data_IF_392779053872
#
_entry.id   IF_392779053872
#
_cell.length_a   1.000
_cell.length_b   1.000
_cell.length_c   1.000
_cell.angle_alpha   90.00
_cell.angle_beta   90.00
_cell.angle_gamma   90.00
#
_symmetry.space_group_name_H-M   'P 1'
#
loop_
_entity.id
_entity.type
_entity.pdbx_description
1 polymer ?
#
# COMPACT_ATOMS: atom_id res chain seq x y z
N UNK A 1 -51.21 -1.34 9.25
CA UNK A 1 -49.99 -0.98 9.82
C UNK A 1 -49.19 -1.71 9.87
N UNK A 2 -47.52 -1.66 8.65
CA UNK A 2 -46.84 -2.08 8.63
C UNK A 2 -45.86 -1.59 8.88
N UNK A 3 -44.92 -1.63 9.81
CA UNK A 3 -43.49 -2.10 10.00
C UNK A 3 -42.45 -2.62 11.45
N UNK A 4 -41.39 -3.69 11.04
CA UNK A 4 -40.79 -4.00 11.89
C UNK A 4 -39.88 -4.92 11.22
N UNK A 5 -38.49 -4.50 10.82
CA UNK A 5 -36.99 -4.72 10.78
C UNK A 5 -36.81 -6.23 9.60
N UNK A 6 -36.61 -5.59 8.31
CA UNK A 6 -35.37 -5.90 7.39
C UNK A 6 -34.39 -6.00 7.95
N UNK A 7 -34.02 -7.01 8.57
CA UNK A 7 -32.73 -7.35 9.26
C UNK A 7 -31.37 -7.27 7.58
N UNK A 8 -30.39 -6.25 8.19
CA UNK A 8 -29.81 -6.00 6.99
C UNK A 8 -28.49 -6.97 7.33
N UNK A 9 -28.62 -8.11 6.26
CA UNK A 9 -27.67 -9.05 5.88
C UNK A 9 -26.46 -8.40 5.86
N UNK A 10 -25.53 -7.85 6.63
CA UNK A 10 -24.16 -7.54 6.28
C UNK A 10 -23.18 -8.51 6.51
N UNK A 11 -22.73 -8.88 4.99
CA UNK A 11 -21.51 -10.07 4.81
C UNK A 11 -20.82 -9.62 6.60
N UNK A 12 -19.95 -9.92 6.64
CA UNK A 12 -18.91 -9.67 7.70
C UNK A 12 -18.05 -9.24 6.39
N UNK A 13 -17.69 -7.96 6.76
CA UNK A 13 -16.40 -7.19 5.84
C UNK A 13 -15.36 -7.92 6.65
N UNK A 14 -14.93 -8.80 6.06
CA UNK A 14 -13.30 -9.92 6.02
C UNK A 14 -11.81 -8.57 5.89
N UNK A 15 -11.78 -7.70 6.38
CA UNK A 15 -10.56 -6.54 6.56
C UNK A 15 -9.75 -7.35 6.66
N UNK A 16 -8.83 -7.39 5.40
CA UNK A 16 -7.48 -8.10 5.07
C UNK A 16 -6.64 -7.07 5.78
N UNK A 17 -5.94 -7.51 6.83
CA UNK A 17 -5.11 -7.09 7.59
C UNK A 17 -4.07 -7.20 7.12
N UNK A 18 -2.80 -6.58 6.56
CA UNK A 18 -1.20 -6.92 5.89
C UNK A 18 -0.56 -6.27 6.54
N UNK A 19 0.27 -7.18 7.15
CA UNK A 19 1.65 -7.00 7.83
C UNK A 19 2.66 -6.88 6.91
N UNK A 20 4.01 -5.53 7.08
CA UNK A 20 4.78 -6.22 5.73
C UNK A 20 6.56 -5.92 7.02
N UNK A 21 6.81 -6.51 6.98
CA UNK A 21 8.76 -6.81 6.82
C UNK A 21 9.32 -6.60 6.10
N UNK A 22 11.09 -5.97 5.98
CA UNK A 22 11.71 -6.26 5.57
C UNK A 22 12.71 -7.16 5.65
N UNK A 23 12.82 -8.18 4.90
CA UNK A 23 13.97 -9.19 5.81
C UNK A 23 15.21 -9.57 4.54
N UNK A 24 15.83 -10.03 4.47
CA UNK A 24 16.90 -10.69 3.78
C UNK A 24 17.11 -11.78 4.32
N UNK A 25 17.13 -12.98 3.13
CA UNK A 25 17.43 -14.47 3.11
C UNK A 25 18.68 -14.80 3.34
N UNK A 26 18.74 -15.53 4.22
CA UNK A 26 20.32 -16.16 4.61
C UNK A 26 20.72 -17.15 3.54
N UNK A 27 22.37 -17.38 3.80
CA UNK A 27 22.72 -17.58 3.02
C UNK A 27 22.30 -19.34 2.93
N UNK A 28 22.04 -20.00 3.89
CA UNK A 28 21.30 -21.15 3.80
C UNK A 28 19.66 -21.35 3.24
N UNK A 29 19.26 -20.13 2.85
CA UNK A 29 17.56 -19.83 2.47
C UNK A 29 16.83 -19.82 3.42
N UNK A 30 17.12 -19.43 4.22
CA UNK A 30 15.68 -19.39 5.67
C UNK A 30 15.35 -18.06 5.59
N UNK A 31 14.06 -18.15 6.00
CA UNK A 31 13.69 -16.83 6.27
C UNK A 31 12.76 -17.00 7.35
N UNK A 32 13.20 -16.86 8.41
CA UNK A 32 12.42 -16.80 10.10
C UNK A 32 11.60 -15.30 10.63
N UNK A 33 10.45 -15.42 10.74
CA UNK A 33 9.93 -14.24 11.08
C UNK A 33 9.25 -14.20 12.54
N UNK A 34 9.42 -13.36 13.31
CA UNK A 34 9.45 -13.07 14.66
C UNK A 34 8.57 -12.03 15.15
N UNK A 35 7.92 -12.03 16.21
CA UNK A 35 7.11 -10.71 17.12
C UNK A 35 6.17 -10.59 15.93
N UNK A 36 5.25 -11.77 14.82
CA UNK A 36 4.10 -11.07 13.90
C UNK A 36 2.91 -10.79 15.12
N UNK A 37 2.49 -9.73 14.51
CA UNK A 37 0.98 -8.82 15.34
C UNK A 37 -0.27 -10.12 15.33
N UNK A 38 0.01 -10.93 15.26
CA UNK A 38 -1.16 -12.03 14.87
C UNK A 38 -1.53 -13.14 16.18
N UNK A 39 -1.99 -13.28 16.26
CA UNK A 39 -2.54 -14.25 17.59
C UNK A 39 -2.13 -16.11 17.15
N UNK A 40 -2.16 -16.84 18.14
CA UNK A 40 -1.78 -18.42 18.19
C UNK A 40 -3.30 -18.49 17.69
N UNK A 41 -3.33 -19.54 16.51
CA UNK A 41 -4.09 -20.05 15.88
C UNK A 41 -5.13 -18.98 14.32
N UNK A 42 -4.34 -17.87 14.60
CA UNK A 42 -4.60 -17.17 13.44
C UNK A 42 -4.19 -17.86 11.89
N UNK A 43 -5.31 -18.03 11.13
CA UNK A 43 -5.26 -18.20 9.69
C UNK A 43 -4.36 -17.18 9.10
N UNK A 44 -3.11 -17.14 8.55
CA UNK A 44 -2.43 -16.35 7.96
C UNK A 44 -1.59 -16.32 6.12
N UNK A 45 -2.07 -15.70 5.35
CA UNK A 45 -1.42 -15.94 4.15
C UNK A 45 0.27 -15.00 4.03
N UNK A 46 1.30 -15.99 3.54
CA UNK A 46 2.37 -15.42 3.76
C UNK A 46 2.62 -15.00 1.91
N UNK A 47 3.12 -13.96 1.30
CA UNK A 47 3.56 -13.65 0.34
C UNK A 47 4.89 -12.74 0.48
N UNK A 48 6.16 -13.61 -0.46
CA UNK A 48 7.47 -13.68 -0.55
C UNK A 48 7.43 -12.42 -1.56
N UNK A 49 7.91 -11.31 -1.95
CA UNK A 49 8.21 -10.54 -3.01
C UNK A 49 9.90 -10.31 -3.16
N UNK A 50 10.30 -10.75 -3.83
CA UNK A 50 11.80 -10.97 -4.03
C UNK A 50 11.82 -9.08 -4.27
N UNK A 51 12.55 -8.42 -3.88
CA UNK A 51 12.84 -6.82 -4.21
C UNK A 51 14.10 -6.85 -4.61
N UNK A 52 14.07 -6.38 -6.06
CA UNK A 52 15.42 -6.41 -7.04
C UNK A 52 15.75 -4.70 -6.00
N UNK A 53 17.23 -4.75 -6.05
CA UNK A 53 17.63 -3.75 -5.01
C UNK A 53 17.66 -2.63 -6.49
N UNK A 54 16.79 -1.82 -6.39
CA UNK A 54 16.46 -0.64 -6.43
C UNK A 54 17.58 -0.25 -5.82
N UNK A 55 18.85 0.05 -6.31
CA UNK A 55 20.13 0.81 -5.84
C UNK A 55 18.83 2.69 -6.40
N UNK A 56 18.33 2.72 -4.88
CA UNK A 56 17.50 4.10 -4.34
C UNK A 56 18.62 4.89 -5.51
N UNK A 57 17.80 5.11 -6.95
CA UNK A 57 19.14 6.01 -7.56
C UNK A 57 18.76 7.23 -6.97
N UNK A 58 20.33 7.27 -6.54
CA UNK A 58 20.44 9.04 -5.52
C UNK A 58 20.33 10.33 -6.58
N UNK A 59 19.55 9.67 -8.11
CA UNK A 59 18.91 10.62 -8.20
C UNK A 59 17.59 11.64 -7.70
N UNK A 60 18.14 11.35 -6.13
CA UNK A 60 17.68 12.85 -5.06
C UNK A 60 19.33 13.92 -5.90
N UNK A 61 19.30 14.12 -6.49
CA UNK A 61 20.23 15.60 -6.47
C UNK A 61 18.93 16.64 -5.47
N UNK A 62 19.49 16.74 -4.35
CA UNK A 62 19.03 17.37 -3.01
C UNK A 62 18.13 18.92 -3.91
N UNK A 63 16.68 18.67 -3.58
CA UNK A 63 16.28 20.32 -4.25
C UNK A 63 16.78 21.42 -3.57
N UNK A 64 17.64 20.94 -2.29
CA UNK A 64 18.70 22.58 -1.51
C UNK A 64 19.20 23.05 -2.14
N UNK A 65 18.85 24.54 -2.34
CA UNK A 65 19.65 25.41 -3.18
C UNK A 65 18.81 25.49 -4.95
N UNK A 66 18.14 24.89 -5.33
CA UNK A 66 17.72 24.60 -6.51
C UNK A 66 16.29 25.68 -6.46
N UNK A 67 16.58 26.69 -7.17
CA UNK A 67 15.35 27.23 -8.04
C UNK A 67 14.29 26.52 -8.91
N UNK A 68 13.05 26.32 -7.99
CA UNK A 68 12.12 25.55 -8.85
C UNK A 68 11.24 26.39 -10.32
N UNK A 69 11.33 26.77 -11.91
CA UNK A 69 10.35 27.37 -12.14
C UNK A 69 9.29 26.55 -12.67
N UNK A 70 8.18 27.20 -12.21
CA UNK A 70 6.72 26.60 -12.93
C UNK A 70 6.21 27.07 -13.50
N UNK A 71 6.22 26.20 -14.92
CA UNK A 71 5.20 26.62 -16.21
C UNK A 71 4.21 26.99 -15.89
N UNK A 72 3.18 28.60 -15.88
CA UNK A 72 1.85 27.88 -16.25
C UNK A 72 1.16 27.18 -15.01
N UNK A 73 1.59 27.92 -13.59
CA UNK A 73 1.03 26.27 -12.86
C UNK A 73 0.17 26.67 -12.18
N UNK A 74 -1.37 27.52 -12.83
CA UNK A 74 -2.55 27.72 -12.34
C UNK A 74 -3.43 27.19 -13.57
N UNK A 75 -2.86 26.64 -14.81
CA UNK A 75 -3.44 26.77 -15.79
C UNK A 75 -4.59 24.91 -15.39
N UNK A 76 -5.61 24.67 -15.62
CA UNK A 76 -6.69 23.55 -15.93
C UNK A 76 -5.38 22.37 -16.14
N UNK A 77 -5.38 21.95 -15.04
CA UNK A 77 -5.07 20.19 -15.78
C UNK A 77 -6.03 19.71 -16.45
N UNK A 78 -5.57 19.18 -18.03
CA UNK A 78 -6.53 18.54 -18.72
C UNK A 78 -7.51 17.68 -18.17
N UNK A 79 -8.79 18.37 -17.53
CA UNK A 79 -9.86 17.63 -17.09
C UNK A 79 -10.28 16.51 -17.89
N UNK A 80 -10.19 16.58 -19.01
CA UNK A 80 -10.43 15.59 -20.05
C UNK A 80 -9.32 14.32 -20.26
N UNK A 81 -8.62 14.13 -19.52
CA UNK A 81 -7.42 13.39 -19.14
C UNK A 81 -8.15 12.44 -17.98
N UNK A 82 -8.82 12.70 -16.57
CA UNK A 82 -9.21 12.69 -15.62
C UNK A 82 -10.27 11.43 -15.76
N UNK A 83 -10.03 10.11 -15.81
CA UNK A 83 -11.13 9.17 -15.51
C UNK A 83 -12.04 9.26 -14.13
N UNK A 84 -11.55 9.94 -13.48
CA UNK A 84 -12.67 10.25 -12.11
C UNK A 84 -14.16 11.05 -12.77
N UNK A 85 -14.25 11.63 -14.09
CA UNK A 85 -15.18 12.32 -14.14
C UNK A 85 -15.93 11.27 -15.70
N UNK A 86 -15.78 10.19 -15.85
CA UNK A 86 -16.50 9.55 -16.55
C UNK A 86 -17.11 8.10 -16.41
#
# INVERSE_FOLDING_TARGET
MIDSATRLNTKPKCDMRAYKVEATISEDGVLELDALPFRAGEVVEVIILSREAYQRETIRGSLRGKVLHYERPTEPVAEEDWDALR
#
